data_IF_124312830068
#
_entry.id   IF_124312830068
#
_cell.length_a   1.000
_cell.length_b   1.000
_cell.length_c   1.000
_cell.angle_alpha   90.00
_cell.angle_beta   90.00
_cell.angle_gamma   90.00
#
_symmetry.space_group_name_H-M   'P 1'
#
loop_
_entity.id
_entity.type
_entity.pdbx_description
1 polymer ?
#
# COMPACT_ATOMS: atom_id res chain seq x y z
N UNK A 1 -5.14 -4.65 -4.43
CA UNK A 1 -4.01 -5.62 -4.58
C UNK A 1 -3.21 -5.74 -5.63
N UNK A 2 -1.85 -6.09 -5.31
CA UNK A 2 -1.19 -6.58 -6.20
C UNK A 2 -0.42 -7.55 -6.04
N UNK A 3 0.29 -7.90 -7.43
CA UNK A 3 0.79 -9.62 -7.47
C UNK A 3 2.35 -9.42 -7.23
N UNK A 4 2.94 -8.08 -7.49
CA UNK A 4 4.49 -7.97 -7.30
C UNK A 4 5.19 -9.06 -6.39
N UNK A 5 6.34 -8.74 -6.33
CA UNK A 5 7.35 -9.70 -5.71
C UNK A 5 6.91 -9.57 -4.03
N UNK A 6 7.48 -7.53 -3.83
CA UNK A 6 6.71 -7.34 -2.56
C UNK A 6 5.54 -7.97 -1.84
N UNK A 7 4.53 -7.50 -2.63
CA UNK A 7 2.96 -7.35 -2.29
C UNK A 7 2.71 -8.41 -2.22
N UNK A 8 2.74 -9.50 -3.04
CA UNK A 8 2.79 -10.75 -2.65
C UNK A 8 3.12 -11.11 -1.33
N UNK A 9 4.55 -11.56 -1.22
CA UNK A 9 5.09 -11.84 -0.31
C UNK A 9 4.71 -11.27 1.26
N UNK A 10 4.31 -9.98 1.30
CA UNK A 10 3.59 -9.47 2.53
C UNK A 10 2.07 -9.48 2.48
N UNK A 11 1.26 -9.80 1.57
CA UNK A 11 0.05 -9.69 1.02
C UNK A 11 -0.75 -8.54 1.36
N UNK A 12 -0.36 -7.06 1.21
CA UNK A 12 -0.64 -6.24 0.94
C UNK A 12 -2.02 -5.65 0.54
N UNK A 13 -2.60 -4.98 0.75
CA UNK A 13 -3.94 -4.14 0.45
C UNK A 13 -3.77 -2.72 0.45
N UNK A 14 -3.12 -1.77 -0.65
CA UNK A 14 -3.00 -0.64 -0.58
C UNK A 14 -4.02 0.48 -0.82
N UNK A 15 -4.40 1.12 -0.20
CA UNK A 15 -4.91 2.49 -0.71
C UNK A 15 -4.11 3.60 -0.89
N UNK A 16 -4.34 4.05 -2.03
CA UNK A 16 -3.34 4.95 -2.13
C UNK A 16 -4.00 6.57 -2.80
N UNK A 17 -3.45 7.78 -2.01
CA UNK A 17 -3.59 8.94 -2.00
C UNK A 17 -1.78 9.86 -1.98
N UNK A 18 -2.14 10.88 -1.42
CA UNK A 18 -0.78 12.09 -1.45
C UNK A 18 -0.96 12.42 -0.12
N UNK A 19 0.82 12.18 0.11
CA UNK A 19 1.33 12.55 1.33
C UNK A 19 0.48 13.83 1.97
N UNK A 20 0.08 13.90 3.66
CA UNK A 20 -0.61 15.42 3.71
C UNK A 20 -1.66 15.76 3.32
N UNK A 21 -2.32 14.88 2.32
CA UNK A 21 -3.67 15.49 1.98
C UNK A 21 -5.02 14.10 2.26
N UNK A 22 -4.81 12.94 2.15
CA UNK A 22 -5.45 12.16 2.78
C UNK A 22 -5.05 10.75 3.42
N UNK A 23 -3.51 11.07 3.67
CA UNK A 23 -2.36 10.15 4.45
C UNK A 23 -1.53 11.20 4.95
N UNK A 24 -1.74 10.78 6.13
CA UNK A 24 -0.32 10.90 6.95
C UNK A 24 0.27 10.01 7.80
N UNK A 25 1.55 10.01 7.91
CA UNK A 25 2.10 8.70 8.54
C UNK A 25 3.07 9.66 9.60
N UNK A 26 3.71 8.93 10.67
CA UNK A 26 4.67 9.26 11.64
C UNK A 26 5.05 8.09 12.24
N UNK A 27 6.09 7.93 13.18
CA UNK A 27 6.70 6.86 13.78
C UNK A 27 7.63 6.32 13.13
N UNK A 28 8.51 5.58 14.07
CA UNK A 28 9.47 4.86 13.67
C UNK A 28 9.29 3.60 12.10
N UNK A 29 10.14 3.74 11.38
CA UNK A 29 10.06 2.79 10.71
C UNK A 29 11.60 2.22 9.87
N UNK A 30 12.05 1.08 9.28
CA UNK A 30 12.79 0.59 8.52
C UNK A 30 12.35 0.99 7.05
N UNK A 31 12.99 1.51 6.20
CA UNK A 31 12.75 1.72 5.02
C UNK A 31 13.70 0.57 3.72
N UNK A 32 12.95 -0.05 2.89
CA UNK A 32 13.75 -0.91 1.65
C UNK A 32 13.07 -0.61 0.51
N UNK A 33 14.34 -0.03 -0.52
CA UNK A 33 14.04 0.86 -1.35
C UNK A 33 14.81 -0.08 -2.48
N UNK A 34 13.83 -1.06 -3.06
CA UNK A 34 14.17 -1.85 -4.33
C UNK A 34 14.47 -1.06 -5.45
N UNK A 35 13.84 0.03 -5.75
CA UNK A 35 14.03 0.41 -6.63
C UNK A 35 14.11 2.01 -7.06
N UNK A 36 14.29 2.75 -7.45
CA UNK A 36 15.14 4.32 -7.33
C UNK A 36 14.23 5.20 -7.04
N UNK A 37 12.51 4.63 -6.99
CA UNK A 37 11.40 5.65 -6.58
C UNK A 37 10.53 5.35 -5.66
N UNK A 38 11.15 4.22 -5.13
CA UNK A 38 9.70 3.88 -3.91
C UNK A 38 10.65 3.08 -2.97
N UNK A 39 10.14 3.94 -1.59
CA UNK A 39 10.38 3.14 -0.35
C UNK A 39 9.65 2.63 -0.08
N UNK A 40 9.32 1.28 0.35
CA UNK A 40 8.48 0.47 1.47
C UNK A 40 8.76 0.44 3.02
N UNK A 41 7.89 0.98 4.05
CA UNK A 41 8.33 1.40 5.72
C UNK A 41 7.81 0.02 6.40
N UNK A 42 8.80 -0.49 7.04
CA UNK A 42 8.13 -1.55 8.06
C UNK A 42 8.22 -1.10 9.45
N UNK A 43 7.21 -0.97 10.08
CA UNK A 43 7.52 -0.79 11.76
C UNK A 43 8.03 -1.28 12.03
N UNK A 44 8.84 -0.59 13.31
CA UNK A 44 9.80 -0.87 14.04
C UNK A 44 9.64 -1.54 15.18
N UNK A 45 7.73 -1.72 15.33
CA UNK A 45 7.40 -2.41 16.60
C UNK A 45 6.99 -3.83 16.25
N UNK A 46 6.36 -3.81 15.44
CA UNK A 46 5.42 -5.02 14.88
C UNK A 46 5.64 -5.52 13.48
N UNK A 47 6.89 -4.90 12.70
CA UNK A 47 7.83 -5.23 11.75
C UNK A 47 6.79 -5.28 10.32
N UNK A 48 5.16 -4.98 10.38
CA UNK A 48 4.64 -5.20 9.59
C UNK A 48 4.97 -4.01 8.38
N UNK A 49 4.57 -4.20 7.11
CA UNK A 49 4.67 -2.95 6.34
C UNK A 49 3.47 -2.62 6.00
N UNK A 50 3.55 -1.23 6.60
CA UNK A 50 3.00 -0.30 6.70
C UNK A 50 2.33 0.57 6.01
N UNK A 51 3.42 1.01 5.10
CA UNK A 51 2.94 1.96 3.61
C UNK A 51 4.32 2.06 2.84
N UNK A 52 4.09 2.42 1.19
CA UNK A 52 5.02 2.67 0.64
C UNK A 52 5.01 4.51 0.65
N UNK A 53 6.34 5.26 0.37
CA UNK A 53 5.99 6.27 -0.86
C UNK A 53 7.07 6.39 -1.78
N UNK A 54 6.64 7.38 -2.46
CA UNK A 54 7.58 8.08 -3.42
C UNK A 54 8.81 8.45 -3.00
N UNK A 55 9.69 8.39 -3.17
CA UNK A 55 11.24 9.00 -3.37
C UNK A 55 11.02 10.33 -3.38
N UNK A 56 11.01 10.54 -4.97
CA UNK A 56 10.84 11.74 -4.66
C UNK A 56 9.56 12.27 -4.67
N UNK A 57 9.19 13.67 -5.15
CA UNK A 57 8.43 14.54 -5.35
C UNK A 57 7.79 14.47 -6.65
N UNK A 58 6.54 14.53 -7.18
CA UNK A 58 6.23 14.98 -8.33
C UNK A 58 6.38 16.37 -8.70
N UNK A 59 6.37 17.43 -9.76
CA UNK A 59 6.54 18.37 -10.44
C UNK A 59 5.25 19.30 -9.69
N UNK A 60 4.61 18.88 -9.53
CA UNK A 60 2.85 19.19 -8.47
C UNK A 60 3.58 19.82 -7.27
N UNK A 61 5.19 18.90 -6.60
CA UNK A 61 5.00 18.62 -5.25
C UNK A 61 4.52 18.24 -4.48
N UNK A 62 3.79 17.54 -4.84
CA UNK A 62 2.83 16.25 -4.69
C UNK A 62 3.67 14.41 -3.67
N UNK A 63 3.27 14.45 -3.11
CA UNK A 63 4.32 13.23 -2.87
C UNK A 63 3.53 11.69 -2.69
N UNK A 64 3.22 10.88 -3.77
CA UNK A 64 2.62 9.72 -3.79
C UNK A 64 2.57 8.68 -2.23
N UNK A 65 1.94 8.22 -1.97
CA UNK A 65 1.89 7.30 -1.12
C UNK A 65 0.85 6.16 -0.77
N UNK A 66 1.22 5.12 -0.42
CA UNK A 66 -0.27 4.18 -0.38
C UNK A 66 -0.05 3.76 1.28
N UNK A 67 -0.73 3.20 2.39
CA UNK A 67 -1.17 2.80 3.34
C UNK A 67 -2.03 0.66 3.18
N UNK A 68 -1.36 0.32 4.02
CA UNK A 68 -1.45 -0.94 4.15
C UNK A 68 -2.88 -1.03 4.73
N UNK A 69 -3.87 -1.74 4.16
CA UNK A 69 -5.45 -1.51 4.71
C UNK A 69 -5.33 -3.14 5.54
N UNK A 70 -4.44 -3.71 5.06
CA UNK A 70 -4.66 -5.13 6.04
C UNK A 70 -3.69 -4.68 7.64
N UNK A 71 -3.21 -4.01 8.16
CA UNK A 71 -2.88 -3.20 9.25
C UNK A 71 -3.93 -1.68 10.10
N UNK A 72 -4.67 -1.73 9.45
CA UNK A 72 -6.20 -1.20 9.98
C UNK A 72 -6.56 -1.38 11.18
N UNK A 73 -6.20 -1.02 12.44
CA UNK A 73 -6.78 -0.90 13.82
C UNK A 73 -8.29 -1.44 13.68
N UNK A 74 -9.40 -0.45 13.20
CA UNK A 74 -10.89 -1.24 12.76
C UNK A 74 -10.57 -1.74 11.66
N UNK A 75 -10.65 -3.13 11.42
CA UNK A 75 -10.85 -4.02 9.87
C UNK A 75 -12.48 -3.43 9.37
N UNK A 76 -13.77 -3.22 10.52
CA UNK A 76 -14.53 -3.23 9.35
C UNK A 76 -14.84 -1.56 8.77
N UNK A 77 -14.34 -0.43 9.37
CA UNK A 77 -14.03 0.57 8.77
C UNK A 77 -13.29 0.81 7.12
N UNK A 78 -12.80 -0.24 6.77
CA UNK A 78 -12.48 -0.72 5.69
C UNK A 78 -12.71 -1.73 4.75
N UNK A 79 -13.21 -2.48 5.28
CA UNK A 79 -13.65 -3.85 5.03
C UNK A 79 -15.01 -3.68 3.71
N UNK A 80 -15.61 -2.91 3.36
CA UNK A 80 -16.50 -2.44 2.30
C UNK A 80 -15.68 -1.76 0.86
N UNK A 81 -14.74 -1.39 1.35
CA UNK A 81 -13.56 -0.54 0.22
C UNK A 81 -13.88 -2.09 -1.36
N UNK A 82 -13.88 -1.53 -2.46
CA UNK A 82 -13.66 -2.32 -3.19
C UNK A 82 -11.99 -2.70 -3.68
N UNK A 83 -11.83 -3.73 -4.05
CA UNK A 83 -10.10 -4.34 -4.46
C UNK A 83 -10.28 -4.01 -5.72
N UNK A 84 -8.92 -3.40 -6.40
CA UNK A 84 -8.32 -4.13 -7.20
C UNK A 84 -7.31 -5.06 -7.51
N UNK A 85 -6.98 -5.53 -8.30
CA UNK A 85 -6.19 -6.21 -8.94
C UNK A 85 -5.03 -6.10 -9.51
N UNK A 86 -3.97 -5.74 -9.36
CA UNK A 86 -3.03 -5.54 -10.57
C UNK A 86 -2.02 -6.80 -10.51
N UNK A 87 -1.91 -6.90 -12.05
CA UNK A 87 -0.43 -7.53 -12.26
C UNK A 87 0.96 -6.93 -12.30
N UNK A 88 1.13 -6.82 -11.23
CA UNK A 88 2.34 -6.19 -10.96
C UNK A 88 3.75 -7.16 -11.75
N UNK A 89 3.04 -8.22 -12.03
CA UNK A 89 4.55 -9.67 -12.34
C UNK A 89 4.48 -9.36 -13.94
N UNK A 90 3.31 -9.04 -14.39
CA UNK A 90 2.98 -9.00 -15.85
C UNK A 90 2.67 -7.75 -16.40
N UNK A 91 1.67 -7.46 -17.04
CA UNK A 91 1.34 -6.19 -17.78
C UNK A 91 0.83 -5.32 -17.32
N UNK A 92 1.00 -5.00 -16.05
CA UNK A 92 0.54 -4.11 -15.23
C UNK A 92 -1.33 -3.58 -15.20
N UNK A 93 -1.84 -5.00 -15.69
CA UNK A 93 -3.02 -4.74 -16.05
C UNK A 93 -4.17 -4.76 -14.87
N UNK A 94 -5.05 -3.41 -14.31
CA UNK A 94 -5.77 -3.67 -13.40
C UNK A 94 -7.22 -4.85 -13.86
N UNK A 95 -7.44 -5.61 -13.05
CA UNK A 95 -8.77 -6.48 -12.62
C UNK A 95 -9.66 -5.97 -11.83
N UNK A 96 -10.63 -6.06 -11.98
CA UNK A 96 -12.13 -5.73 -10.78
C UNK A 96 -12.79 -7.39 -10.79
N UNK A 97 -12.87 -7.72 -9.64
CA UNK A 97 -13.34 -9.35 -9.60
C UNK A 97 -15.01 -9.15 -8.81
N UNK A 98 -15.11 -7.80 -7.97
CA UNK A 98 -16.38 -7.37 -7.64
C UNK A 98 -16.14 -7.87 -5.74
N UNK A 99 -15.05 -7.90 -5.69
CA UNK A 99 -14.39 -8.30 -3.73
C UNK A 99 -14.13 -6.58 -3.61
N UNK A 100 -14.10 -6.57 -2.31
CA UNK A 100 -13.84 -6.50 -1.29
C UNK A 100 -12.65 -6.54 -0.20
N UNK A 101 -12.06 -5.84 0.41
CA UNK A 101 -10.85 -5.52 1.39
C UNK A 101 -11.34 -6.49 2.40
N UNK A 102 -12.68 -6.97 2.93
CA UNK A 102 -13.15 -7.95 3.84
C UNK A 102 -13.08 -9.30 3.30
N UNK A 103 -13.37 -9.39 2.25
CA UNK A 103 -13.30 -10.64 0.99
C UNK A 103 -11.82 -11.16 1.12
N UNK A 104 -10.41 -10.39 1.30
CA UNK A 104 -8.92 -10.77 1.19
C UNK A 104 -8.72 -11.06 2.62
N UNK A 105 -9.37 -10.91 3.67
CA UNK A 105 -8.79 -11.35 5.06
C UNK A 105 -7.95 -12.74 5.44
N UNK A 106 -9.04 -13.56 4.36
CA UNK A 106 -8.37 -15.33 4.26
C UNK A 106 -7.57 -15.52 3.18
#
# INVERSE_FOLDING_TARGET
ACRCTVCRRYGTLWAYDFEGEGIEVSGPTQAYIPVKDLGFHFCLRCGGLAYWRAVRLRDTGQRRIAVNLRLADDPQAVGSIPVEHLDGLGEWKEVRDGRCVRDMWF
#
